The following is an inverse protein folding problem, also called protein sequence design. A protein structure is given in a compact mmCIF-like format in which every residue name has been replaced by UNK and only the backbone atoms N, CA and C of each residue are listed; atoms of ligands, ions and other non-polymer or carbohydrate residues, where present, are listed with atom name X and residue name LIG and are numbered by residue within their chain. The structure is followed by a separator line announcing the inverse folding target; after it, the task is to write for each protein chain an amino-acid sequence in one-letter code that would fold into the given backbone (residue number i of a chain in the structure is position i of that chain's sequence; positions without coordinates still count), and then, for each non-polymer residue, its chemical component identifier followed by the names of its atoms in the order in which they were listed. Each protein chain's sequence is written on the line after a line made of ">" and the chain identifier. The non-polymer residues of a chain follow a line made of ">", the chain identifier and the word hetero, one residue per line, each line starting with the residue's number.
data_IF_188162010047
#
_entry.id   IF_188162010047
#
_cell.length_a   1.000
_cell.length_b   1.000
_cell.length_c   1.000
_cell.angle_alpha   90.00
_cell.angle_beta   90.00
_cell.angle_gamma   90.00
#
_symmetry.space_group_name_H-M   'P 1'
#
loop_
_entity.id
_entity.type
_entity.pdbx_description
1 polymer ?
#
# COMPACT_ATOMS: atom_id res chain seq x y z
N UNK A 1 43.89 21.47 11.94
CA UNK A 1 43.50 22.07 10.77
C UNK A 1 45.02 22.00 9.55
N UNK A 2 45.06 21.19 8.75
CA UNK A 2 46.07 21.07 7.80
C UNK A 2 45.78 20.99 6.29
N UNK A 3 45.74 22.22 5.15
CA UNK A 3 44.99 21.92 4.42
C UNK A 3 46.05 22.10 3.24
N UNK A 4 46.12 21.24 2.80
CA UNK A 4 46.23 20.51 1.65
C UNK A 4 46.20 21.13 0.13
N UNK A 5 47.46 21.36 -0.82
CA UNK A 5 47.57 22.24 -2.05
C UNK A 5 46.83 21.47 -3.11
N UNK A 6 45.85 22.40 -3.59
CA UNK A 6 44.64 22.49 -4.89
C UNK A 6 45.36 21.75 -6.33
N UNK A 7 46.65 21.59 -6.69
CA UNK A 7 47.45 21.41 -7.43
C UNK A 7 47.83 20.37 -8.19
N UNK A 8 47.13 19.17 -6.82
CA UNK A 8 47.08 17.28 -7.67
C UNK A 8 45.86 16.95 -6.93
N UNK A 9 44.50 16.65 -7.82
CA UNK A 9 43.78 15.75 -7.38
C UNK A 9 44.14 14.02 -7.06
N UNK A 10 44.27 13.78 -5.96
CA UNK A 10 44.39 12.31 -5.51
C UNK A 10 43.42 11.40 -6.15
N UNK A 11 44.09 10.85 -7.36
CA UNK A 11 43.53 9.15 -8.07
C UNK A 11 43.59 8.58 -6.93
N UNK A 12 43.29 8.41 -5.93
CA UNK A 12 43.30 7.54 -4.77
C UNK A 12 42.96 7.81 -3.57
N UNK A 13 41.75 7.48 -3.36
CA UNK A 13 41.06 8.00 -2.27
C UNK A 13 42.35 7.73 -0.31
N UNK A 14 42.12 8.82 0.25
CA UNK A 14 43.41 9.26 1.28
C UNK A 14 43.06 8.29 2.04
N UNK A 15 44.08 7.59 2.54
CA UNK A 15 44.30 6.45 4.18
C UNK A 15 43.80 6.93 5.32
N UNK A 16 44.01 7.86 5.34
CA UNK A 16 43.63 8.72 6.40
C UNK A 16 42.13 8.47 6.62
N UNK A 17 41.40 7.65 7.39
CA UNK A 17 39.51 7.33 7.48
C UNK A 17 38.89 8.67 8.18
N UNK A 18 39.83 8.97 9.00
CA UNK A 18 39.20 10.68 9.47
C UNK A 18 38.95 11.74 8.62
N UNK A 19 39.49 11.82 7.01
CA UNK A 19 39.19 12.28 6.56
C UNK A 19 38.23 12.15 5.43
N UNK A 20 37.64 10.88 5.44
CA UNK A 20 36.64 10.59 4.82
C UNK A 20 35.11 11.14 5.45
N UNK A 21 34.84 11.99 4.20
CA UNK A 21 33.28 12.47 3.86
C UNK A 21 32.31 11.60 3.78
N UNK A 22 30.94 11.04 3.97
CA UNK A 22 30.05 10.00 3.36
C UNK A 22 29.22 11.07 3.27
N UNK A 23 28.61 10.87 2.26
CA UNK A 23 27.40 11.46 1.36
C UNK A 23 26.56 10.83 1.07
N UNK A 24 24.78 10.58 1.51
CA UNK A 24 23.89 10.46 1.12
C UNK A 24 22.89 11.23 0.96
N UNK A 25 22.29 11.56 -0.43
CA UNK A 25 21.12 12.55 -0.41
C UNK A 25 20.27 11.90 -0.76
N UNK A 26 18.67 12.66 -0.74
CA UNK A 26 17.24 12.14 -1.12
C UNK A 26 17.25 13.25 -1.59
N UNK A 27 16.94 13.87 -2.76
CA UNK A 27 16.70 15.17 -3.41
C UNK A 27 15.76 15.95 -2.48
N UNK A 28 14.88 17.40 -1.80
CA UNK A 28 14.10 17.98 -2.13
C UNK A 28 14.26 19.12 -2.71
N UNK A 29 14.32 18.92 -4.26
CA UNK A 29 14.17 19.42 -4.92
C UNK A 29 12.71 19.22 -5.74
N UNK A 30 11.98 20.54 -5.48
CA UNK A 30 10.52 20.04 -6.68
C UNK A 30 10.74 19.47 -7.69
N UNK A 31 9.91 18.52 -8.33
CA UNK A 31 10.02 17.98 -9.38
C UNK A 31 9.09 19.21 -10.37
N UNK A 32 9.83 19.63 -11.74
CA UNK A 32 9.12 21.00 -12.23
C UNK A 32 7.95 20.19 -12.87
N UNK A 33 6.91 21.11 -13.03
CA UNK A 33 5.95 20.87 -13.22
C UNK A 33 5.14 20.02 -12.82
N UNK A 34 5.15 19.74 -11.84
CA UNK A 34 4.14 18.76 -10.53
C UNK A 34 3.70 20.03 -10.12
N UNK A 35 2.15 19.52 -10.04
CA UNK A 35 0.93 21.15 -9.43
C UNK A 35 1.69 20.89 -7.75
N UNK A 36 1.59 20.13 -7.34
CA UNK A 36 1.81 19.65 -5.73
C UNK A 36 3.21 20.11 -5.45
N UNK A 37 4.03 20.45 -6.41
CA UNK A 37 5.77 20.82 -5.94
C UNK A 37 6.43 19.65 -5.32
N UNK A 38 5.98 18.44 -5.64
CA UNK A 38 6.49 17.17 -4.60
C UNK A 38 8.04 17.02 -5.25
N UNK A 39 8.69 16.87 -4.19
CA UNK A 39 10.19 15.99 -4.37
C UNK A 39 10.04 14.61 -4.03
N UNK A 40 11.14 13.55 -4.66
CA UNK A 40 11.37 12.78 -4.45
C UNK A 40 11.37 12.38 -3.01
N UNK A 41 11.99 13.49 -1.78
CA UNK A 41 11.93 13.55 -0.38
C UNK A 41 10.32 13.40 0.05
N UNK A 42 9.10 14.24 -0.39
CA UNK A 42 7.72 13.88 -0.61
C UNK A 42 7.24 12.73 -0.28
N UNK A 43 7.17 12.13 -2.02
CA UNK A 43 6.72 10.90 -2.21
C UNK A 43 7.01 9.86 -1.45
N UNK A 44 8.65 9.61 -1.12
CA UNK A 44 9.20 8.96 -0.01
C UNK A 44 8.61 9.24 1.40
N UNK A 45 8.45 10.55 1.68
CA UNK A 45 7.52 10.84 2.78
C UNK A 45 6.21 10.04 3.22
N UNK A 46 5.76 10.39 2.15
CA UNK A 46 4.00 10.08 1.86
C UNK A 46 3.68 8.88 2.08
N UNK A 47 4.87 8.11 1.47
CA UNK A 47 4.44 6.57 0.69
C UNK A 47 4.66 5.85 2.28
N UNK A 48 5.90 5.95 3.05
CA UNK A 48 6.73 5.70 4.39
C UNK A 48 6.36 6.05 6.29
N UNK A 49 5.87 7.56 5.66
CA UNK A 49 6.67 8.19 6.93
C UNK A 49 5.15 9.17 7.62
N UNK A 50 4.75 10.10 6.31
CA UNK A 50 3.53 11.28 6.79
C UNK A 50 2.75 11.25 5.65
N UNK A 51 1.78 11.24 5.39
CA UNK A 51 1.30 12.02 4.47
C UNK A 51 0.45 12.80 4.87
N UNK A 52 0.63 13.70 3.60
CA UNK A 52 -0.71 14.93 4.52
C UNK A 52 -1.81 14.97 4.37
N UNK A 53 -2.31 14.46 3.66
CA UNK A 53 -3.71 13.59 3.60
C UNK A 53 -4.30 12.79 4.46
N UNK A 54 -4.04 12.28 5.04
CA UNK A 54 -4.31 11.07 5.89
C UNK A 54 -3.83 11.60 7.44
N UNK A 55 -2.84 12.62 7.68
CA UNK A 55 -2.69 13.80 8.77
C UNK A 55 -3.96 14.87 8.67
N UNK A 56 -4.63 15.22 7.70
CA UNK A 56 -5.88 15.91 7.95
C UNK A 56 -6.81 15.32 8.34
N UNK A 57 -7.19 14.14 7.98
CA UNK A 57 -8.08 13.06 8.55
C UNK A 57 -8.08 12.62 9.98
N UNK A 58 -6.85 13.03 10.27
CA UNK A 58 -6.50 12.15 12.13
C UNK A 58 -5.81 10.93 11.64
N UNK A 59 -5.15 10.48 10.14
CA UNK A 59 -4.49 9.39 10.56
C UNK A 59 -3.05 9.26 10.26
N UNK A 60 -1.90 8.83 10.97
CA UNK A 60 -0.82 8.99 11.55
C UNK A 60 0.17 7.85 10.44
N UNK A 61 1.30 8.37 10.22
CA UNK A 61 2.04 7.42 9.24
C UNK A 61 2.13 7.70 7.58
N UNK A 62 3.18 6.67 6.70
CA UNK A 62 2.50 6.95 5.31
C UNK A 62 1.18 6.06 4.98
N UNK A 63 1.21 5.84 3.41
CA UNK A 63 0.26 4.95 3.14
C UNK A 63 0.49 3.63 3.24
N UNK A 64 1.74 3.44 3.31
CA UNK A 64 2.06 1.67 3.76
C UNK A 64 1.33 1.40 4.44
N UNK A 65 1.95 1.60 5.59
CA UNK A 65 1.31 1.32 6.90
C UNK A 65 -0.37 1.01 6.63
N UNK A 66 -1.10 1.94 6.64
CA UNK A 66 -2.25 1.88 6.09
C UNK A 66 -2.74 0.58 5.14
N UNK A 67 -2.61 0.23 3.87
CA UNK A 67 -2.80 -0.72 3.30
C UNK A 67 -2.04 -2.09 3.57
N UNK A 68 -1.20 -1.99 4.38
CA UNK A 68 -0.80 -3.38 4.88
C UNK A 68 -1.31 -3.59 6.09
N UNK A 69 -1.68 -3.13 7.08
CA UNK A 69 -2.79 -2.99 8.10
C UNK A 69 -4.47 -3.46 7.63
N UNK A 70 -4.73 -2.79 6.60
CA UNK A 70 -6.31 -2.91 6.44
C UNK A 70 -6.46 -3.86 5.53
N UNK A 71 -5.36 -4.40 4.62
CA UNK A 71 -5.56 -5.54 3.84
C UNK A 71 -5.33 -6.94 4.52
N UNK A 72 -4.29 -6.73 5.71
CA UNK A 72 -4.10 -8.21 6.93
C UNK A 72 -5.52 -8.60 7.11
N UNK A 73 -6.53 -7.34 7.54
CA UNK A 73 -7.66 -7.02 8.12
C UNK A 73 -8.96 -8.13 7.35
N UNK A 74 -8.61 -7.61 6.00
CA UNK A 74 -9.61 -8.31 4.98
C UNK A 74 -9.32 -9.84 5.09
N UNK A 75 -8.10 -10.31 5.01
CA UNK A 75 -7.83 -11.65 4.92
C UNK A 75 -8.95 -12.34 6.55
N UNK A 76 -8.43 -11.77 7.84
CA UNK A 76 -8.88 -12.07 8.35
C UNK A 76 -10.55 -12.50 8.38
N UNK A 77 -11.39 -11.49 8.05
CA UNK A 77 -12.50 -11.11 8.27
C UNK A 77 -12.87 -11.89 7.30
N UNK A 78 -12.53 -12.18 5.41
CA UNK A 78 -13.15 -12.91 4.46
C UNK A 78 -12.72 -14.92 5.02
N UNK A 79 -11.68 -15.37 5.39
CA UNK A 79 -11.87 -16.15 6.13
C UNK A 79 -12.66 -16.97 7.04
N UNK A 80 -12.93 -16.18 8.43
CA UNK A 80 -13.96 -16.10 9.60
C UNK A 80 -14.90 -16.34 8.66
N UNK A 81 -15.56 -15.35 7.55
CA UNK A 81 -16.86 -15.78 6.72
C UNK A 81 -16.92 -17.16 6.56
N UNK A 82 -15.98 -17.64 5.82
CA UNK A 82 -16.39 -19.10 5.59
C UNK A 82 -16.58 -19.71 6.73
N UNK A 83 -15.55 -19.67 7.22
CA UNK A 83 -15.38 -20.99 8.46
C UNK A 83 -16.71 -20.57 9.22
N UNK A 84 -17.38 -19.40 9.62
CA UNK A 84 -18.94 -19.45 9.99
C UNK A 84 -19.43 -20.01 9.42
N UNK A 85 -19.77 -19.76 7.99
CA UNK A 85 -20.37 -20.87 6.88
C UNK A 85 -20.19 -21.67 6.87
N UNK A 86 -19.23 -22.70 7.25
CA UNK A 86 -18.51 -24.34 7.65
C UNK A 86 -19.07 -24.38 9.03
N UNK A 87 -20.03 -23.46 9.78
CA UNK A 87 -20.69 -23.93 10.53
C UNK A 87 -21.58 -24.48 10.86
N UNK A 88 -22.43 -23.65 9.56
CA UNK A 88 -23.87 -23.98 9.16
C UNK A 88 -24.78 -23.46 9.87
N UNK A 89 -24.39 -22.64 11.11
CA UNK A 89 -25.78 -22.20 11.96
C UNK A 89 -25.23 -20.16 12.32
N UNK A 90 -24.33 -19.90 11.77
CA UNK A 90 -23.71 -18.57 12.01
C UNK A 90 -23.56 -17.60 11.36
N UNK A 91 -24.99 -17.41 10.38
CA UNK A 91 -25.23 -16.26 8.97
C UNK A 91 -25.59 -14.82 9.49
N UNK A 92 -25.44 -14.85 10.28
CA UNK A 92 -25.51 -13.10 11.41
C UNK A 92 -24.00 -13.09 11.39
N UNK A 93 -23.35 -13.80 12.02
CA UNK A 93 -21.67 -13.57 12.31
C UNK A 93 -21.12 -13.53 10.79
N UNK A 94 -21.33 -14.35 9.93
CA UNK A 94 -20.98 -14.13 8.42
C UNK A 94 -21.12 -13.02 7.38
N UNK A 95 -22.29 -12.64 7.74
CA UNK A 95 -22.83 -11.50 7.07
C UNK A 95 -22.23 -10.01 7.81
N UNK A 96 -21.95 -9.81 9.26
CA UNK A 96 -21.26 -9.42 9.83
C UNK A 96 -19.69 -8.89 9.86
N UNK A 97 -18.57 -10.26 9.21
CA UNK A 97 -17.59 -10.15 8.68
C UNK A 97 -18.21 -9.94 7.29
N UNK A 98 -18.89 -10.11 6.16
CA UNK A 98 -18.38 -9.55 4.98
C UNK A 98 -18.60 -7.96 4.61
N UNK A 99 -19.75 -7.44 5.66
CA UNK A 99 -19.78 -6.13 6.20
C UNK A 99 -18.84 -5.47 6.58
N UNK A 100 -17.57 -5.43 7.44
CA UNK A 100 -16.58 -5.51 7.96
C UNK A 100 -15.28 -5.40 6.55
N UNK A 101 -15.46 -6.63 5.42
CA UNK A 101 -14.65 -6.21 4.24
C UNK A 101 -15.03 -5.42 3.64
N UNK A 102 -16.68 -5.37 3.29
CA UNK A 102 -16.97 -4.06 2.43
C UNK A 102 -16.58 -2.47 3.53
N UNK A 103 -16.70 -2.06 4.65
CA UNK A 103 -16.03 -0.92 5.13
C UNK A 103 -15.01 -0.96 5.18
N UNK A 104 -13.81 -1.59 4.77
CA UNK A 104 -12.24 -0.97 5.09
C UNK A 104 -12.05 -1.19 2.72
N UNK A 105 -13.05 -1.98 2.02
CA UNK A 105 -12.83 -1.83 0.99
C UNK A 105 -12.96 -0.79 0.72
N UNK A 106 -14.50 0.33 0.58
CA UNK A 106 -15.23 1.32 0.08
C UNK A 106 -14.86 2.55 0.92
N UNK A 107 -14.02 2.47 2.16
CA UNK A 107 -13.98 3.04 3.15
C UNK A 107 -15.54 3.67 3.57
N UNK A 108 -15.42 4.42 4.71
CA UNK A 108 -17.27 4.31 5.64
C UNK A 108 -18.09 5.36 5.65
N UNK A 109 -17.37 6.25 4.63
CA UNK A 109 -17.90 7.30 3.42
C UNK A 109 -19.00 6.62 1.91
N UNK A 110 -18.38 5.60 1.57
CA UNK A 110 -19.17 5.51 0.49
C UNK A 110 -20.02 3.80 0.33
N UNK A 111 -19.39 2.98 1.40
CA UNK A 111 -19.86 1.66 1.13
C UNK A 111 -21.42 1.43 1.50
N UNK A 112 -22.14 2.32 2.17
CA UNK A 112 -23.56 2.78 1.91
C UNK A 112 -24.18 2.44 0.41
N UNK A 113 -23.64 2.65 -0.63
CA UNK A 113 -23.82 2.86 -1.96
C UNK A 113 -24.31 1.98 -2.49
N UNK A 114 -23.38 0.57 -1.98
CA UNK A 114 -23.76 -0.87 -2.53
C UNK A 114 -23.91 -2.14 -1.07
N UNK A 115 -24.68 -1.49 -0.04
CA UNK A 115 -25.56 -2.37 1.23
C UNK A 115 -26.46 -1.65 0.81
N UNK A 116 -27.26 -2.93 1.69
CA UNK A 116 -28.59 -3.31 2.34
C UNK A 116 -28.57 -1.74 3.17
N UNK A 117 -30.09 -0.62 2.61
CA UNK A 117 -30.60 0.52 3.40
C UNK A 117 -30.75 0.07 5.69
N UNK A 118 -29.70 0.57 6.01
CA UNK A 118 -29.55 0.72 7.58
C UNK A 118 -28.25 -0.15 7.90
N UNK A 119 -27.26 -0.67 6.91
CA UNK A 119 -26.55 -1.84 7.30
C UNK A 119 -25.31 -0.94 7.83
N UNK A 120 -24.63 -1.04 9.77
CA UNK A 120 -24.22 -0.49 10.07
C UNK A 120 -22.81 -0.65 9.85
N UNK A 121 -21.91 0.30 9.67
CA UNK A 121 -20.27 0.12 10.30
C UNK A 121 -19.63 -0.67 11.29
N UNK A 122 -19.23 -1.48 11.15
CA UNK A 122 -18.56 -2.42 12.12
C UNK A 122 -17.25 -2.46 12.24
N UNK A 123 -16.57 -1.45 11.91
CA UNK A 123 -15.55 -1.40 11.43
C UNK A 123 -14.64 -0.12 12.76
N UNK A 124 -13.44 0.04 12.81
CA UNK A 124 -13.21 1.36 13.57
C UNK A 124 -13.38 2.62 12.49
N UNK A 125 -14.15 3.16 12.88
CA UNK A 125 -14.48 4.73 11.43
C UNK A 125 -13.13 5.68 11.19
N UNK A 126 -12.07 5.28 12.07
CA UNK A 126 -10.99 6.01 11.82
C UNK A 126 -10.41 5.12 10.67
N UNK A 127 -9.76 4.03 11.32
CA UNK A 127 -9.19 3.13 10.58
C UNK A 127 -9.35 2.35 8.95
N UNK A 128 -11.20 2.31 9.18
CA UNK A 128 -12.02 2.12 7.97
C UNK A 128 -12.16 3.60 6.82
N UNK A 129 -11.11 4.81 6.80
CA UNK A 129 -12.01 6.30 7.02
C UNK A 129 -11.94 6.21 5.27
N UNK A 130 -10.30 5.72 4.91
CA UNK A 130 -10.30 5.74 3.37
C UNK A 130 -10.81 4.35 2.94
N UNK A 131 -10.84 4.16 1.74
CA UNK A 131 -10.71 2.63 1.29
C UNK A 131 -9.80 2.22 0.82
N UNK A 132 -9.52 1.22 0.54
CA UNK A 132 -8.56 0.46 0.27
C UNK A 132 -8.89 0.56 -1.50
N UNK A 133 -10.13 0.72 -2.31
CA UNK A 133 -10.68 0.64 -3.62
C UNK A 133 -11.04 2.11 -3.36
N UNK A 134 -10.97 2.61 -4.86
CA UNK A 134 -11.33 3.83 -5.70
C UNK A 134 -13.04 3.90 -6.50
N UNK A 135 -14.02 3.57 -4.94
CA UNK A 135 -15.81 3.34 -5.78
C UNK A 135 -16.31 4.63 -6.04
N UNK A 136 -16.17 5.68 -6.20
CA UNK A 136 -16.88 6.85 -6.51
C UNK A 136 -15.33 7.79 -7.54
N UNK A 137 -16.06 8.61 -8.22
CA UNK A 137 -14.82 9.35 -9.10
C UNK A 137 -14.52 10.79 -8.55
N UNK A 138 -15.52 11.19 -7.42
CA UNK A 138 -15.67 12.51 -7.40
C UNK A 138 -15.47 12.01 -5.52
N UNK A 139 -14.61 11.17 -4.87
CA UNK A 139 -14.40 10.43 -3.75
C UNK A 139 -13.08 12.15 -3.19
N UNK A 140 -13.95 12.73 -2.19
CA UNK A 140 -13.04 13.50 -2.01
C UNK A 140 -11.45 13.06 -1.14
N UNK A 141 -11.13 11.70 -1.17
CA UNK A 141 -9.42 11.54 -1.19
C UNK A 141 -9.60 10.39 -1.62
N UNK A 142 -8.26 10.36 -2.61
CA UNK A 142 -8.09 9.11 -3.27
C UNK A 142 -7.87 7.84 -2.36
N UNK A 143 -8.10 6.46 -3.06
CA UNK A 143 -7.92 5.16 -2.67
C UNK A 143 -6.73 4.68 -1.64
N UNK A 144 -6.49 4.03 -0.90
CA UNK A 144 -4.75 3.73 -0.71
C UNK A 144 -4.04 3.10 -1.85
N UNK A 145 -4.73 2.44 -3.08
CA UNK A 145 -4.05 1.75 -4.09
C UNK A 145 -3.93 3.15 -5.24
N UNK A 146 -4.77 3.92 -5.07
CA UNK A 146 -4.63 4.95 -6.16
C UNK A 146 -3.40 6.16 -5.49
N UNK A 147 -3.69 6.60 -4.43
CA UNK A 147 -2.65 7.46 -3.93
C UNK A 147 -1.20 6.63 -4.14
N UNK A 148 -1.18 5.31 -3.33
CA UNK A 148 0.41 4.76 -3.59
C UNK A 148 0.94 5.18 -4.93
N UNK A 149 0.10 4.58 -6.10
CA UNK A 149 0.58 4.70 -7.58
C UNK A 149 0.48 6.15 -8.21
N UNK A 150 -0.11 7.02 -7.58
CA UNK A 150 0.42 8.60 -7.31
C UNK A 150 1.57 9.02 -7.47
N UNK A 151 2.13 8.34 -6.30
CA UNK A 151 3.48 8.50 -5.47
C UNK A 151 4.57 7.87 -6.38
N UNK A 152 4.15 6.69 -6.48
CA UNK A 152 5.26 5.62 -7.21
C UNK A 152 5.67 6.34 -8.34
N UNK A 153 4.86 6.90 -9.03
CA UNK A 153 4.63 7.85 -10.38
C UNK A 153 5.50 8.92 -10.23
N UNK A 154 4.92 9.46 -9.71
CA UNK A 154 5.42 10.95 -8.66
C UNK A 154 7.10 11.29 -8.78
N UNK A 155 7.74 9.11 -7.66
CA UNK A 155 8.86 9.31 -7.73
C UNK A 155 9.67 9.09 -8.64
N UNK A 156 9.29 7.97 -9.74
CA UNK A 156 9.81 7.62 -11.16
C UNK A 156 10.35 8.87 -12.06
N UNK A 157 9.60 10.50 -11.69
CA UNK A 157 9.68 11.33 -12.58
C UNK A 157 10.27 12.19 -11.63
N UNK A 158 10.60 11.94 -10.60
CA UNK A 158 11.31 13.08 -9.19
C UNK A 158 12.85 13.30 -10.04
N UNK A 159 13.53 14.40 -9.65
CA UNK A 159 14.89 14.31 -9.67
C UNK A 159 15.37 13.77 -8.95
N UNK A 160 16.85 13.26 -8.92
CA UNK A 160 17.45 12.70 -7.94
C UNK A 160 17.34 11.23 -7.45
N UNK A 161 16.37 10.68 -8.54
CA UNK A 161 15.98 9.32 -7.79
C UNK A 161 17.18 8.14 -8.21
N UNK A 162 17.44 7.60 -7.69
CA UNK A 162 18.42 6.00 -8.27
C UNK A 162 17.78 5.55 -9.50
N UNK A 163 18.85 4.46 -10.50
CA UNK A 163 18.16 3.29 -10.95
C UNK A 163 17.59 2.68 -9.94
N UNK A 164 17.93 2.35 -8.47
CA UNK A 164 17.51 1.13 -7.94
C UNK A 164 15.68 1.45 -7.35
N UNK A 165 15.84 2.78 -7.01
CA UNK A 165 14.48 3.47 -6.86
C UNK A 165 13.86 3.44 -8.24
N UNK A 166 14.02 3.61 -9.26
CA UNK A 166 13.40 3.48 -10.60
C UNK A 166 12.59 2.25 -10.45
N UNK A 167 13.79 1.20 -10.61
CA UNK A 167 13.11 -0.34 -10.66
C UNK A 167 12.00 -0.50 -9.79
N UNK A 168 12.45 -0.27 -8.23
CA UNK A 168 11.74 -0.84 -7.42
C UNK A 168 9.95 -0.11 -7.37
N UNK A 169 9.97 0.94 -7.53
CA UNK A 169 9.07 1.71 -7.46
C UNK A 169 8.00 1.44 -8.98
N UNK A 170 8.47 0.95 -10.08
CA UNK A 170 8.02 0.49 -11.51
C UNK A 170 7.75 -0.51 -11.22
N UNK A 171 8.21 -1.78 -10.44
CA UNK A 171 7.66 -3.01 -10.55
C UNK A 171 6.32 -2.62 -9.24
N UNK A 172 6.83 -2.18 -7.96
CA UNK A 172 5.83 -1.94 -6.98
C UNK A 172 4.19 -1.49 -7.49
N UNK A 173 4.62 -0.69 -8.78
CA UNK A 173 3.22 0.24 -9.42
C UNK A 173 2.53 -1.29 -9.89
N UNK A 174 3.04 -1.38 -10.78
CA UNK A 174 2.55 -3.03 -11.26
C UNK A 174 2.35 -4.25 -10.75
N UNK A 175 2.43 -4.41 -9.42
CA UNK A 175 1.95 -5.21 -8.03
C UNK A 175 0.34 -4.45 -7.71
N UNK A 176 0.94 -2.91 -7.33
CA UNK A 176 -0.07 -2.41 -6.76
C UNK A 176 -1.63 -2.43 -7.99
N UNK A 177 -1.46 -2.64 -9.49
CA UNK A 177 -2.39 -2.62 -10.28
C UNK A 177 -3.07 -4.28 -9.85
N UNK A 178 -2.05 -5.29 -9.95
CA UNK A 178 -2.79 -6.46 -9.93
C UNK A 178 -3.55 -6.81 -8.75
N UNK A 179 -2.83 -6.33 -7.71
CA UNK A 179 -3.88 -6.22 -6.06
C UNK A 179 -4.83 -5.17 -6.34
N UNK A 180 -5.21 -4.41 -7.00
CA UNK A 180 -6.23 -3.65 -6.87
C UNK A 180 -7.29 -4.44 -7.83
N UNK A 181 -7.01 -5.29 -8.93
CA UNK A 181 -8.00 -6.08 -9.57
C UNK A 181 -8.66 -7.26 -8.55
N UNK A 182 -7.50 -8.05 -7.59
CA UNK A 182 -7.74 -8.80 -6.38
C UNK A 182 -9.04 -8.35 -5.85
N UNK A 183 -8.52 -6.58 -5.24
CA UNK A 183 -9.44 -6.20 -4.26
C UNK A 183 -11.28 -5.99 -5.36
N UNK A 184 -11.01 -5.66 -6.36
CA UNK A 184 -12.09 -5.41 -7.08
C UNK A 184 -13.21 -6.64 -7.23
N UNK A 185 -12.06 -7.88 -7.44
CA UNK A 185 -12.89 -9.37 -7.26
C UNK A 185 -13.91 -9.61 -5.76
N UNK A 186 -13.07 -8.82 -4.56
CA UNK A 186 -13.47 -9.36 -3.24
C UNK A 186 -14.54 -8.47 -3.03
N UNK A 187 -13.98 -7.23 -3.53
CA UNK A 187 -15.38 -6.58 -3.47
C UNK A 187 -16.85 -6.67 -3.88
N UNK A 188 -17.10 -6.95 -4.97
CA UNK A 188 -17.64 -8.17 -5.84
C UNK A 188 -18.29 -8.75 -5.31
N UNK A 189 -17.71 -10.27 -4.72
CA UNK A 189 -18.35 -11.17 -3.16
C UNK A 189 -18.80 -11.10 -2.30
N UNK A 190 -18.11 -9.62 -2.07
CA UNK A 190 -18.71 -9.11 -0.67
C UNK A 190 -20.20 -8.33 -1.06
N UNK A 191 -20.51 -7.76 -1.95
CA UNK A 191 -21.55 -7.22 -2.49
C UNK A 191 -22.62 -8.01 -2.23
N UNK A 192 -22.34 -9.47 -3.53
CA UNK A 192 -23.61 -10.11 -3.60
C UNK A 192 -23.58 -10.67 -2.04
N UNK A 193 -22.61 -11.13 -1.57
CA UNK A 193 -22.91 -11.90 0.00
C UNK A 193 -23.58 -10.89 0.90
N UNK A 194 -23.40 -9.73 1.20
CA UNK A 194 -24.18 -8.94 2.15
C UNK A 194 -25.45 -8.42 1.37
N UNK A 195 -26.33 -8.71 0.24
CA UNK A 195 -27.63 -8.47 0.09
C UNK A 195 -28.44 -10.25 -0.40
N UNK A 196 -27.80 -10.88 0.28
CA UNK A 196 -28.28 -12.52 0.48
C UNK A 196 -28.84 -12.42 1.36
N UNK A 197 -30.14 -13.26 1.20
CA UNK A 197 -31.11 -13.55 2.62
C UNK A 197 -30.40 -14.66 3.71
N UNK A 198 -30.76 -14.67 4.64
CA UNK A 198 -29.90 -16.00 5.97
C UNK A 198 -30.38 -17.33 4.94
N UNK A 199 -31.41 -17.83 4.26
CA UNK A 199 -31.56 -19.15 3.55
C UNK A 199 -30.62 -18.91 2.42
N UNK A 200 -30.27 -18.01 1.44
CA UNK A 200 -30.19 -18.11 0.54
C UNK A 200 -27.99 -18.42 1.04
N UNK A 201 -27.68 -17.71 1.79
CA UNK A 201 -26.45 -17.57 2.76
C UNK A 201 -25.60 -19.38 2.78
N UNK A 202 -27.34 -20.08 3.09
CA UNK A 202 -26.38 -21.38 3.69
C UNK A 202 -26.48 -22.53 2.07
N UNK A 203 -26.52 -21.86 1.04
CA UNK A 203 -26.94 -22.87 -0.25
C UNK A 203 -25.33 -22.52 -0.31
N UNK A 204 -24.70 -23.80 -1.49
CA UNK A 204 -23.66 -24.45 -1.68
C UNK A 204 -22.93 -23.19 -2.36
N UNK A 205 -23.78 -22.46 -3.47
CA UNK A 205 -23.39 -21.19 -4.19
C UNK A 205 -22.80 -20.31 -3.42
N UNK A 206 -22.79 -20.16 -2.44
CA UNK A 206 -22.30 -19.23 -1.36
C UNK A 206 -20.54 -19.47 -0.76
N UNK A 207 -20.56 -21.00 -0.44
CA UNK A 207 -19.44 -21.47 -0.41
C UNK A 207 -17.93 -21.41 -1.36
N UNK A 208 -18.99 -20.93 -2.98
CA UNK A 208 -17.82 -20.65 -3.85
C UNK A 208 -17.73 -19.03 -4.09
N UNK A 209 -18.43 -18.40 -3.74
CA UNK A 209 -18.35 -16.47 -3.42
C UNK A 209 -17.51 -16.45 -2.12
N UNK A 210 -17.46 -17.04 -1.01
CA UNK A 210 -16.91 -16.88 0.44
C UNK A 210 -15.30 -17.92 -0.07
N UNK A 211 -15.67 -18.78 -0.65
CA UNK A 211 -13.77 -19.65 -1.04
C UNK A 211 -12.71 -18.44 -2.23
N UNK A 212 -13.55 -17.67 -2.89
CA UNK A 212 -13.32 -16.85 -4.15
C UNK A 212 -12.73 -15.71 -2.98
N UNK A 213 -13.27 -15.29 -2.53
CA UNK A 213 -13.02 -14.20 -1.69
C UNK A 213 -12.15 -14.10 -0.60
N UNK A 214 -11.38 -15.63 -0.53
CA UNK A 214 -10.97 -15.80 0.77
C UNK A 214 -9.50 -16.20 -0.23
N UNK A 215 -9.54 -16.70 -1.59
CA UNK A 215 -8.42 -17.09 -2.39
C UNK A 215 -8.01 -15.36 -2.93
N UNK A 216 -8.70 -14.75 -2.83
CA UNK A 216 -8.46 -13.45 -3.76
C UNK A 216 -7.86 -12.22 -2.99
N UNK A 217 -8.26 -12.59 -1.52
CA UNK A 217 -8.05 -12.19 -0.56
C UNK A 217 -6.50 -12.22 -0.01
N UNK A 218 -6.41 -13.49 0.59
CA UNK A 218 -4.99 -14.50 0.63
C UNK A 218 -3.89 -13.68 -0.55
N UNK A 219 -4.20 -14.13 -1.74
CA UNK A 219 -3.39 -13.81 -2.88
C UNK A 219 -3.12 -12.01 -3.12
N UNK A 220 -4.25 -11.25 -2.27
CA UNK A 220 -3.76 -10.00 -2.18
C UNK A 220 -2.85 -9.52 -1.48
N UNK A 221 -2.87 -10.35 -0.15
CA UNK A 221 -2.02 -9.81 0.99
C UNK A 221 -1.28 -10.52 0.84
N UNK A 222 -0.80 -11.73 1.00
CA UNK A 222 0.69 -12.79 0.97
C UNK A 222 1.32 -12.89 -0.30
N UNK A 223 0.25 -12.79 -1.49
CA UNK A 223 1.06 -12.90 -2.67
C UNK A 223 0.68 -14.47 -3.23
N UNK A 224 2.07 -14.91 -4.08
CA UNK A 224 1.67 -16.35 -4.60
C UNK A 224 3.11 -16.93 -4.33
N UNK A 225 3.30 -18.28 -4.20
CA UNK A 225 4.76 -19.12 -3.81
C UNK A 225 5.03 -18.82 -5.25
N UNK A 226 6.39 -18.39 -5.23
CA UNK A 226 7.05 -18.54 -6.65
C UNK A 226 7.32 -20.36 -6.67
N UNK A 227 7.07 -20.73 -7.69
CA UNK A 227 7.24 -22.15 -7.63
C UNK A 227 8.66 -22.64 -7.94
N UNK A 228 9.90 -21.86 -8.36
CA UNK A 228 11.32 -21.73 -8.23
C UNK A 228 11.80 -21.95 -7.03
N UNK A 229 11.83 -20.70 -6.51
CA UNK A 229 12.42 -20.29 -5.09
C UNK A 229 11.52 -20.39 -3.61
N UNK A 230 10.18 -21.29 -3.82
CA UNK A 230 9.24 -21.33 -2.71
C UNK A 230 9.19 -20.10 -1.96
N UNK A 231 9.35 -18.59 -2.57
CA UNK A 231 8.92 -17.66 -1.37
C UNK A 231 7.93 -17.25 -1.94
N UNK A 232 7.46 -16.04 -0.79
CA UNK A 232 6.06 -15.31 -1.41
C UNK A 232 6.29 -14.40 -2.27
N UNK A 233 5.97 -14.24 -3.49
CA UNK A 233 6.03 -12.74 -4.35
C UNK A 233 4.55 -12.28 -4.57
N UNK A 234 4.59 -10.96 -4.88
CA UNK A 234 3.58 -10.27 -4.81
C UNK A 234 2.76 -9.94 -3.62
N UNK A 235 1.30 -9.42 -3.75
CA UNK A 235 0.64 -9.09 -2.85
C UNK A 235 1.06 -7.93 -1.92
N UNK A 236 0.50 -7.28 -0.83
CA UNK A 236 0.77 -6.33 0.11
C UNK A 236 2.03 -6.30 0.75
N UNK A 237 1.84 -7.81 1.26
CA UNK A 237 2.93 -7.74 2.53
C UNK A 237 4.81 -8.15 1.84
N UNK A 238 4.74 -8.20 0.37
CA UNK A 238 5.77 -7.86 -0.62
C UNK A 238 5.81 -6.21 -0.99
N UNK A 239 4.53 -5.49 -1.23
CA UNK A 239 4.42 -4.59 -1.86
C UNK A 239 5.10 -3.64 -0.44
N UNK A 240 4.72 -4.06 0.80
CA UNK A 240 5.02 -3.41 2.42
C UNK A 240 6.74 -3.31 2.36
N UNK A 241 7.31 -4.62 2.14
CA UNK A 241 8.73 -5.21 1.70
C UNK A 241 9.66 -4.21 1.24
N UNK A 242 9.15 -4.16 -0.65
CA UNK A 242 10.00 -3.69 -1.42
C UNK A 242 9.46 -1.88 -1.32
N UNK A 243 8.69 -0.92 -0.44
CA UNK A 243 8.59 0.43 -0.41
C UNK A 243 9.40 0.87 0.65
N UNK A 244 9.84 0.13 1.75
CA UNK A 244 10.39 0.26 2.80
C UNK A 244 12.02 0.09 1.74
N UNK A 245 12.87 -0.73 1.05
CA UNK A 245 13.42 -0.23 0.40
C UNK A 245 13.79 1.01 -0.57
N UNK A 246 12.25 1.52 -0.97
CA UNK A 246 13.17 3.20 -1.51
C UNK A 246 13.68 4.07 -0.60
N UNK A 247 13.39 3.39 0.28
CA UNK A 247 14.34 4.50 1.24
C UNK A 247 15.78 4.31 1.67
N UNK A 248 16.25 3.11 0.89
CA UNK A 248 17.91 3.10 0.42
C UNK A 248 18.66 3.97 0.17
N UNK A 249 19.61 4.66 0.63
CA UNK A 249 20.14 5.84 -0.48
C UNK A 249 21.89 5.10 -0.38
N UNK A 250 22.23 5.35 -1.63
CA UNK A 250 24.08 5.08 -1.45
C UNK A 250 25.17 5.86 -1.23
N UNK A 251 25.63 5.86 -0.11
CA UNK A 251 26.60 6.67 0.31
C UNK A 251 27.71 6.55 -0.47
N UNK A 252 28.45 8.03 -1.06
CA UNK A 252 29.18 8.42 -1.88
C UNK A 252 30.52 8.79 -0.78
N UNK A 253 31.80 8.44 -1.43
CA UNK A 253 33.11 9.60 -0.96
C UNK A 253 32.61 11.16 -1.36
N UNK A 254 32.66 11.46 -0.65
CA UNK A 254 32.46 13.25 -0.63
C UNK A 254 33.87 13.65 -1.11
N UNK A 255 34.65 14.45 -2.23
CA UNK A 255 36.34 15.20 -2.31
C UNK A 255 35.76 16.02 -1.67
N UNK A 256 36.77 17.18 -1.05
CA UNK A 256 37.14 17.93 -0.57
C UNK A 256 36.91 18.99 -1.70
N UNK A 257 35.59 19.49 -1.56
CA UNK A 257 35.32 21.16 -2.51
C UNK A 257 34.28 21.50 -2.92
N UNK A 258 33.05 20.29 -3.16
CA UNK A 258 31.86 20.31 -3.38
C UNK A 258 30.81 20.58 -2.21
N UNK A 259 30.53 22.10 -1.59
CA UNK A 259 29.83 22.57 -0.77
C UNK A 259 28.93 23.92 -1.04
#
# INVERSE_FOLDING_TARGET
>A
MAEEDAANRPITPALDSTTWRYLGEISSTPTPGDENHYSLLSHLRHLLAKDPELQQIGLSGGLDLWLYRNTGKLLEWSSAARDDWASGNNTDLLRRQVIRVLDYLDGTAYVGHDTPAGTPILVDPKAGRVGILEVDPNQALPSYLSHISLHLTGLVNSLGHTTFQQQIATKVDKEVQAVTVLMQHIRQDAIQLVKMSNTELQQTKDLSLLNDMVTNTNTAYVGQQDPTTGQAQGGVTWIHGQLQLLAVVPINTASPGQQ
#
